data_IF_201022032570
#
_entry.id   IF_201022032570
#
_cell.length_a   1.000
_cell.length_b   1.000
_cell.length_c   1.000
_cell.angle_alpha   90.00
_cell.angle_beta   90.00
_cell.angle_gamma   90.00
#
_symmetry.space_group_name_H-M   'P 1'
#
loop_
_entity.id
_entity.type
_entity.pdbx_description
1 polymer ?
#
# COMPACT_ATOMS: atom_id res chain seq x y z
N UNK A 1 17.76 22.30 -30.15
CA UNK A 1 16.70 21.55 -30.85
C UNK A 1 15.77 22.00 -29.19
N UNK A 2 14.39 21.73 -29.18
CA UNK A 2 13.75 21.87 -27.58
C UNK A 2 13.75 20.41 -26.99
N UNK A 3 14.52 20.77 -25.92
CA UNK A 3 14.73 19.71 -24.93
C UNK A 3 13.35 19.85 -24.41
N UNK A 4 12.79 18.05 -24.52
CA UNK A 4 11.71 17.87 -24.28
C UNK A 4 12.00 17.06 -22.77
N UNK A 5 13.13 16.72 -22.66
CA UNK A 5 13.36 15.70 -21.15
C UNK A 5 12.88 14.50 -21.91
N UNK A 6 13.29 13.38 -20.57
CA UNK A 6 12.81 12.10 -20.48
C UNK A 6 11.10 11.88 -20.85
N UNK A 7 10.66 11.00 -21.11
CA UNK A 7 8.90 10.89 -21.26
C UNK A 7 8.25 9.06 -21.44
N UNK A 8 7.62 9.56 -19.74
CA UNK A 8 7.67 7.80 -19.65
C UNK A 8 6.00 7.45 -20.54
N UNK A 9 5.83 6.77 -21.90
CA UNK A 9 5.09 6.00 -22.59
C UNK A 9 4.35 4.70 -22.43
N UNK A 10 3.26 4.74 -22.62
CA UNK A 10 2.45 3.51 -23.03
C UNK A 10 2.10 3.10 -24.16
N UNK A 11 2.10 2.15 -24.77
CA UNK A 11 1.61 1.92 -26.29
C UNK A 11 0.06 1.25 -25.79
N UNK A 12 -0.43 1.39 -26.62
CA UNK A 12 -1.99 0.89 -26.95
C UNK A 12 -2.37 -0.86 -26.68
N UNK A 13 -2.56 -1.11 -25.57
CA UNK A 13 -2.88 -2.85 -25.59
C UNK A 13 -3.16 -3.45 -26.20
N UNK A 14 -4.09 -3.00 -27.07
CA UNK A 14 -4.53 -3.89 -27.82
C UNK A 14 -3.75 -3.77 -29.53
N UNK A 15 -2.88 -2.70 -29.58
CA UNK A 15 -1.99 -3.07 -30.95
C UNK A 15 -1.03 -3.87 -30.50
N UNK A 16 -0.42 -3.74 -28.99
CA UNK A 16 0.59 -4.91 -29.18
C UNK A 16 -0.04 -6.10 -29.06
N UNK A 17 -1.18 -6.08 -28.71
CA UNK A 17 -1.19 -7.85 -28.38
C UNK A 17 -2.10 -8.13 -29.90
N UNK A 18 -2.29 -7.25 -30.42
CA UNK A 18 -2.62 -7.71 -32.13
C UNK A 18 -1.38 -8.15 -33.09
N UNK A 19 -0.18 -7.23 -32.23
CA UNK A 19 1.49 -7.42 -33.24
C UNK A 19 1.87 -8.76 -32.66
N UNK A 20 1.76 -9.46 -32.06
CA UNK A 20 2.08 -10.26 -31.48
C UNK A 20 2.88 -10.35 -29.96
N UNK A 21 3.04 -8.86 -29.32
CA UNK A 21 3.76 -8.16 -27.85
C UNK A 21 2.54 -8.48 -26.91
N UNK A 22 1.31 -9.05 -26.86
CA UNK A 22 0.51 -9.11 -25.96
C UNK A 22 1.75 -8.52 -24.35
N UNK A 23 2.33 -9.73 -24.07
CA UNK A 23 2.97 -9.55 -22.86
C UNK A 23 3.11 -8.26 -22.17
N UNK A 24 3.27 -7.24 -23.33
CA UNK A 24 4.02 -5.87 -23.26
C UNK A 24 3.18 -5.12 -23.06
N UNK A 25 2.17 -5.25 -23.25
CA UNK A 25 0.63 -4.56 -23.62
C UNK A 25 0.76 -3.26 -22.29
N UNK A 26 1.10 -3.57 -21.38
CA UNK A 26 1.48 -2.47 -20.30
C UNK A 26 2.10 -2.36 -19.44
N UNK A 27 3.11 -2.29 -20.30
CA UNK A 27 4.85 -1.74 -19.80
C UNK A 27 5.16 -0.81 -20.26
N UNK A 28 5.54 0.74 -18.99
CA UNK A 28 5.87 1.48 -19.81
C UNK A 28 7.31 1.64 -21.06
N UNK A 29 7.41 2.56 -21.16
CA UNK A 29 8.98 2.29 -21.85
C UNK A 29 9.32 4.09 -22.10
N UNK A 30 10.35 4.22 -22.50
CA UNK A 30 11.03 5.58 -22.47
C UNK A 30 11.10 6.50 -23.67
N UNK A 31 11.02 8.04 -24.07
CA UNK A 31 11.72 8.16 -24.73
C UNK A 31 13.03 8.85 -24.35
N UNK A 32 13.62 9.18 -25.06
CA UNK A 32 15.16 10.00 -25.18
C UNK A 32 14.64 11.87 -25.08
N UNK A 33 15.34 12.88 -24.92
CA UNK A 33 15.23 14.50 -25.26
C UNK A 33 14.98 14.89 -26.52
N UNK A 34 15.39 13.50 -27.30
CA UNK A 34 15.10 13.94 -29.58
C UNK A 34 14.00 13.48 -29.10
N UNK A 35 13.00 12.77 -28.80
CA UNK A 35 12.09 12.03 -28.82
C UNK A 35 12.15 10.69 -29.31
N UNK A 36 13.75 9.80 -29.05
CA UNK A 36 14.22 8.99 -29.80
C UNK A 36 13.80 7.68 -28.89
N UNK A 37 13.50 6.08 -29.47
CA UNK A 37 13.76 5.10 -28.28
C UNK A 37 14.63 5.00 -27.49
N UNK A 38 14.82 5.30 -26.19
CA UNK A 38 15.44 4.71 -24.73
C UNK A 38 16.32 3.61 -25.09
N UNK A 39 16.85 2.99 -25.61
CA UNK A 39 16.97 1.60 -25.96
C UNK A 39 17.53 0.85 -25.06
N UNK A 40 18.89 0.74 -23.46
CA UNK A 40 19.00 0.73 -22.89
C UNK A 40 18.29 1.05 -21.28
N UNK A 41 18.26 1.58 -21.03
CA UNK A 41 16.80 1.74 -20.66
C UNK A 41 15.16 0.82 -20.46
N UNK A 42 15.43 0.85 -21.85
CA UNK A 42 13.62 0.40 -22.06
C UNK A 42 14.18 -1.44 -21.83
N UNK A 43 15.63 -1.66 -22.47
CA UNK A 43 15.72 -3.18 -22.49
C UNK A 43 15.81 -3.80 -20.85
N UNK A 44 16.36 -2.47 -19.89
CA UNK A 44 16.36 -2.84 -18.16
C UNK A 44 14.90 -2.93 -17.89
N UNK A 45 13.84 -1.90 -18.08
CA UNK A 45 12.69 -2.34 -17.88
C UNK A 45 11.82 -3.16 -18.26
N UNK A 46 12.18 -4.01 -19.34
CA UNK A 46 11.70 -5.23 -19.80
C UNK A 46 12.33 -6.27 -19.46
N UNK A 47 13.32 -6.48 -18.86
CA UNK A 47 14.23 -7.68 -18.67
C UNK A 47 13.55 -7.52 -17.02
N UNK A 48 13.43 -6.12 -16.23
CA UNK A 48 12.89 -5.92 -14.90
C UNK A 48 11.09 -6.48 -14.93
N UNK A 49 10.63 -5.71 -16.09
CA UNK A 49 8.85 -6.16 -16.36
C UNK A 49 8.71 -7.54 -16.71
N UNK A 50 9.37 -8.21 -17.05
CA UNK A 50 9.42 -10.00 -17.83
C UNK A 50 9.52 -10.99 -16.46
N UNK A 51 10.30 -10.17 -15.55
CA UNK A 51 10.79 -11.26 -14.81
C UNK A 51 12.00 -12.30 -15.05
N UNK A 52 12.60 -11.40 -16.31
CA UNK A 52 14.10 -11.76 -16.78
C UNK A 52 15.54 -11.80 -15.70
N UNK A 53 15.41 -10.50 -15.38
CA UNK A 53 16.36 -9.77 -14.05
C UNK A 53 15.19 -9.32 -13.07
N UNK A 54 15.87 -9.32 -11.67
CA UNK A 54 15.61 -8.48 -10.49
C UNK A 54 17.09 -8.58 -9.88
N UNK A 55 17.14 -7.32 -8.79
CA UNK A 55 18.37 -7.17 -7.73
C UNK A 55 18.77 -8.49 -7.08
N UNK A 56 17.66 -8.96 -6.85
CA UNK A 56 17.80 -10.30 -6.03
C UNK A 56 18.23 -11.07 -6.48
N UNK A 57 18.35 -11.79 -7.75
CA UNK A 57 18.74 -12.72 -8.49
C UNK A 57 19.72 -12.25 -9.84
N UNK A 58 19.58 -11.20 -9.96
CA UNK A 58 20.67 -10.47 -10.53
C UNK A 58 20.34 -11.06 -12.61
N UNK A 59 19.38 -12.01 -12.48
CA UNK A 59 19.37 -12.45 -14.08
C UNK A 59 19.56 -14.18 -13.79
N UNK A 60 20.28 -14.40 -12.41
CA UNK A 60 20.47 -16.30 -12.52
C UNK A 60 19.11 -16.88 -12.34
N UNK A 61 18.31 -16.60 -12.45
CA UNK A 61 16.66 -16.95 -12.13
C UNK A 61 15.51 -16.18 -12.48
N UNK A 62 15.09 -16.80 -13.09
CA UNK A 62 13.64 -16.21 -13.96
C UNK A 62 12.95 -15.82 -12.79
N UNK A 63 11.80 -14.42 -12.24
CA UNK A 63 11.38 -13.94 -11.16
C UNK A 63 10.09 -14.44 -11.80
N UNK A 64 9.37 -15.90 -11.43
CA UNK A 64 7.79 -16.15 -11.68
C UNK A 64 7.05 -14.89 -11.46
N UNK A 65 6.88 -14.12 -10.70
CA UNK A 65 5.92 -13.69 -10.39
C UNK A 65 6.62 -11.80 -10.72
N UNK A 66 6.68 -11.24 -12.41
CA UNK A 66 7.21 -9.43 -11.80
C UNK A 66 6.61 -8.59 -11.62
N UNK A 67 7.34 -7.62 -11.33
CA UNK A 67 6.87 -6.38 -10.31
C UNK A 67 5.46 -5.98 -11.01
N UNK A 68 4.39 -5.48 -9.87
CA UNK A 68 2.93 -5.12 -10.67
C UNK A 68 3.01 -3.82 -11.43
N UNK A 69 2.53 -3.82 -12.07
CA UNK A 69 1.95 -2.58 -13.27
C UNK A 69 2.43 -1.31 -12.57
N UNK A 70 2.06 -1.28 -11.47
CA UNK A 70 1.89 0.17 -10.41
C UNK A 70 3.87 0.52 -10.12
N UNK A 71 4.42 -0.56 -9.99
CA UNK A 71 5.82 -0.98 -9.72
C UNK A 71 6.56 -0.52 -10.78
N UNK A 72 6.02 -1.03 -11.65
CA UNK A 72 6.69 -0.84 -13.08
C UNK A 72 6.60 0.46 -13.56
N UNK A 73 5.58 1.37 -13.33
CA UNK A 73 5.17 3.14 -13.87
C UNK A 73 6.17 3.72 -12.72
N UNK A 74 6.10 3.20 -11.84
CA UNK A 74 7.28 3.99 -11.09
C UNK A 74 8.45 3.84 -10.97
N UNK A 75 8.90 2.57 -11.38
CA UNK A 75 10.61 2.38 -11.83
C UNK A 75 10.78 3.08 -13.64
N UNK A 76 10.07 2.98 -13.95
CA UNK A 76 10.45 3.69 -15.45
C UNK A 76 10.44 5.27 -14.92
N UNK A 77 9.12 5.99 -14.14
CA UNK A 77 9.04 7.74 -13.90
C UNK A 77 10.78 7.91 -13.15
N UNK A 78 11.16 6.93 -12.25
CA UNK A 78 12.10 7.41 -11.34
C UNK A 78 13.57 7.10 -12.53
N UNK A 79 13.72 6.26 -13.38
CA UNK A 79 14.87 5.84 -14.37
C UNK A 79 14.70 7.20 -15.37
N UNK A 80 13.52 7.51 -16.29
CA UNK A 80 13.33 8.88 -16.48
C UNK A 80 13.78 9.95 -15.31
N UNK A 81 13.91 10.40 -14.35
CA UNK A 81 14.52 11.21 -13.51
C UNK A 81 15.65 11.44 -13.18
N UNK A 82 16.62 10.15 -13.29
CA UNK A 82 18.06 10.36 -13.09
C UNK A 82 18.03 10.12 -14.45
N UNK A 83 18.15 9.56 -15.70
CA UNK A 83 18.47 9.75 -16.53
C UNK A 83 18.32 11.90 -17.61
N UNK A 84 17.17 11.96 -17.15
CA UNK A 84 17.15 13.64 -17.54
C UNK A 84 18.60 14.21 -16.26
N UNK A 85 18.61 13.82 -14.81
CA UNK A 85 19.52 14.31 -14.31
C UNK A 85 20.76 14.45 -14.77
N UNK A 86 21.24 12.71 -15.15
CA UNK A 86 22.27 12.67 -16.07
C UNK A 86 22.63 13.75 -17.18
N UNK A 87 21.87 13.24 -18.03
CA UNK A 87 22.09 14.13 -19.54
C UNK A 87 22.03 15.94 -18.68
N UNK A 88 21.43 16.53 -18.29
CA UNK A 88 21.84 18.33 -17.20
C UNK A 88 23.15 17.97 -17.05
N UNK A 89 23.74 17.17 -16.23
CA UNK A 89 24.70 17.34 -15.68
C UNK A 89 26.03 16.90 -16.15
N UNK A 90 25.62 16.33 -17.54
CA UNK A 90 26.65 15.76 -18.63
C UNK A 90 27.61 14.79 -18.08
N UNK A 91 26.24 13.54 -17.41
CA UNK A 91 27.54 12.63 -16.57
C UNK A 91 26.95 11.09 -17.48
N UNK A 92 27.08 9.93 -17.96
CA UNK A 92 27.10 8.77 -17.88
C UNK A 92 26.22 8.38 -17.12
N UNK A 93 25.32 7.91 -17.13
CA UNK A 93 24.34 7.01 -15.88
C UNK A 93 24.48 6.17 -15.61
N UNK A 94 25.09 5.04 -17.06
CA UNK A 94 25.31 4.08 -16.83
C UNK A 94 27.04 3.62 -16.41
N UNK A 95 27.99 4.33 -16.26
CA UNK A 95 29.40 4.67 -15.77
C UNK A 95 29.92 5.95 -14.84
N UNK A 96 28.54 5.98 -14.16
CA UNK A 96 28.85 7.42 -13.33
C UNK A 96 29.14 6.21 -11.84
N UNK A 97 29.91 6.82 -10.89
CA UNK A 97 30.50 6.51 -9.66
C UNK A 97 29.17 6.44 -8.46
N UNK A 98 29.52 5.85 -7.72
CA UNK A 98 28.30 5.64 -6.49
C UNK A 98 29.10 6.45 -5.96
N UNK A 99 29.65 7.10 -5.26
CA UNK A 99 30.42 7.73 -4.45
C UNK A 99 30.19 9.59 -4.48
N UNK A 100 30.90 9.75 -6.17
CA UNK A 100 31.07 11.00 -6.53
C UNK A 100 29.23 11.62 -7.24
N UNK A 101 28.90 10.71 -7.93
CA UNK A 101 28.20 10.79 -8.38
C UNK A 101 26.60 10.80 -8.03
N UNK A 102 26.22 9.33 -7.43
CA UNK A 102 24.70 8.99 -7.03
C UNK A 102 24.86 9.56 -5.95
N UNK A 103 25.84 9.29 -4.73
CA UNK A 103 25.51 10.06 -3.61
C UNK A 103 25.91 11.19 -3.42
N UNK A 104 26.84 12.01 -3.84
CA UNK A 104 27.51 13.18 -3.68
C UNK A 104 26.93 14.36 -4.53
N UNK A 105 25.94 13.86 -5.59
CA UNK A 105 25.52 14.41 -6.18
C UNK A 105 23.80 14.54 -6.54
N UNK A 106 23.48 13.44 -7.16
CA UNK A 106 22.18 13.04 -7.40
C UNK A 106 21.19 12.84 -6.03
N UNK A 107 21.85 12.31 -5.10
CA UNK A 107 21.42 12.36 -3.94
C UNK A 107 20.78 13.56 -3.20
N UNK A 108 21.84 14.23 -3.20
CA UNK A 108 22.13 15.29 -2.32
C UNK A 108 21.80 16.58 -3.17
N UNK A 109 21.68 16.57 -4.01
CA UNK A 109 20.85 17.77 -4.52
C UNK A 109 19.00 17.00 -4.99
N UNK A 110 18.66 16.49 -5.33
CA UNK A 110 17.39 16.21 -4.29
C UNK A 110 16.61 16.44 -2.95
N UNK A 111 17.48 15.87 -1.99
CA UNK A 111 17.77 16.33 -0.95
C UNK A 111 17.50 17.54 -0.58
N UNK A 112 18.68 18.72 -1.37
CA UNK A 112 18.87 20.25 -1.25
C UNK A 112 17.57 20.87 -1.92
N UNK A 113 16.81 19.95 -2.67
CA UNK A 113 15.66 20.58 -3.56
C UNK A 113 16.18 21.14 -5.14
N UNK A 114 17.35 20.97 -4.90
CA UNK A 114 17.96 21.72 -6.88
C UNK A 114 17.48 20.80 -7.84
N UNK A 115 17.30 19.53 -7.24
CA UNK A 115 16.84 18.55 -8.61
C UNK A 115 15.40 18.13 -8.16
N UNK A 116 14.43 19.07 -8.47
CA UNK A 116 13.38 18.84 -7.32
C UNK A 116 12.35 19.82 -8.36
N UNK A 117 11.34 18.94 -9.16
CA UNK A 117 10.10 19.97 -9.41
C UNK A 117 9.68 21.44 -8.84
N UNK A 118 9.40 21.40 -7.87
CA UNK A 118 9.14 22.54 -7.03
C UNK A 118 10.32 23.44 -6.57
N UNK A 119 11.67 22.98 -6.69
CA UNK A 119 12.69 23.51 -6.34
C UNK A 119 12.47 23.58 -4.43
N UNK A 120 12.38 22.46 -3.97
CA UNK A 120 11.57 22.50 -2.43
C UNK A 120 12.64 21.18 -2.30
N UNK A 121 13.01 20.55 -0.79
CA UNK A 121 14.39 19.15 -0.29
C UNK A 121 13.05 18.24 -0.51
N UNK A 122 13.46 17.05 -1.11
CA UNK A 122 12.79 15.74 -1.18
C UNK A 122 12.46 15.17 -0.02
N UNK A 123 11.38 14.27 0.55
CA UNK A 123 11.36 13.40 1.73
C UNK A 123 12.63 12.22 1.21
N UNK A 124 13.65 12.44 2.67
CA UNK A 124 14.08 10.19 2.31
C UNK A 124 13.27 9.59 1.62
N UNK A 125 11.93 9.04 1.57
CA UNK A 125 11.30 8.07 1.26
C UNK A 125 10.71 8.26 -0.26
N UNK A 126 11.35 9.41 -0.93
CA UNK A 126 11.05 9.83 -2.49
C UNK A 126 12.45 9.72 -2.81
N UNK A 127 13.41 10.11 -1.97
CA UNK A 127 14.89 10.40 -2.35
C UNK A 127 15.53 8.20 -3.15
N UNK A 128 15.32 7.84 -1.81
CA UNK A 128 16.01 6.13 -1.55
C UNK A 128 15.32 5.37 -2.78
N UNK A 129 14.17 5.61 -3.15
CA UNK A 129 13.57 5.07 -4.34
C UNK A 129 14.38 5.28 -5.84
N UNK A 130 13.98 5.95 -5.79
CA UNK A 130 14.96 7.00 -6.81
C UNK A 130 16.38 6.68 -7.12
N UNK A 131 17.19 7.10 -5.85
CA UNK A 131 18.74 6.63 -6.18
C UNK A 131 19.07 4.79 -6.22
N UNK A 132 17.43 4.38 -5.52
CA UNK A 132 17.84 2.78 -6.12
C UNK A 132 17.81 2.50 -6.92
N UNK A 133 16.19 2.75 -7.78
CA UNK A 133 16.83 2.22 -9.45
C UNK A 133 17.44 2.59 -10.60
N UNK A 134 18.69 3.80 -10.40
CA UNK A 134 19.26 4.12 -10.82
C UNK A 134 20.83 3.10 -10.88
N UNK A 135 20.93 3.05 -9.80
CA UNK A 135 22.04 1.77 -8.58
C UNK A 135 21.40 0.02 -9.41
N UNK A 136 20.45 0.12 -9.85
CA UNK A 136 19.75 -1.57 -10.06
C UNK A 136 19.91 -1.41 -12.19
N UNK A 137 19.51 -0.04 -11.98
CA UNK A 137 20.02 0.11 -13.89
C UNK A 137 21.72 -0.08 -13.83
N UNK A 138 22.91 0.34 -12.83
CA UNK A 138 23.76 0.15 -13.20
C UNK A 138 24.30 -1.18 -13.04
N UNK A 139 23.36 -2.10 -11.79
CA UNK A 139 23.96 -3.74 -11.70
C UNK A 139 23.38 -4.34 -12.70
N UNK A 140 22.14 -3.84 -13.15
CA UNK A 140 21.77 -4.30 -14.83
C UNK A 140 22.56 -4.40 -15.94
N UNK A 141 23.00 -3.10 -15.70
CA UNK A 141 24.32 -3.02 -16.95
C UNK A 141 25.64 -3.75 -17.11
N UNK A 142 25.79 -3.95 -15.91
CA UNK A 142 26.92 -4.54 -15.66
C UNK A 142 26.74 -6.12 -15.83
N UNK A 143 25.43 -6.88 -15.42
CA UNK A 143 25.25 -8.24 -15.69
C UNK A 143 25.32 -8.55 -17.01
N UNK A 144 24.32 -7.34 -17.72
CA UNK A 144 24.57 -7.49 -19.34
C UNK A 144 26.38 -7.60 -19.69
N UNK A 145 27.11 -6.69 -19.47
CA UNK A 145 28.33 -6.74 -19.82
C UNK A 145 28.62 -5.62 -20.53
N UNK A 146 27.74 -4.66 -20.19
CA UNK A 146 27.48 -2.79 -20.73
C UNK A 146 28.71 -2.30 -19.61
N UNK A 147 28.95 -2.50 -18.93
CA UNK A 147 30.11 -1.70 -18.12
C UNK A 147 30.58 -3.02 -17.45
N UNK A 148 31.84 -2.39 -16.33
CA UNK A 148 32.66 -3.16 -16.02
C UNK A 148 32.07 -3.29 -14.23
N UNK A 149 31.99 -4.40 -13.54
CA UNK A 149 31.35 -4.89 -12.52
C UNK A 149 31.11 -3.70 -11.41
N UNK A 150 29.80 -3.58 -10.96
CA UNK A 150 29.93 -2.47 -10.19
C UNK A 150 28.70 -3.28 -9.39
N UNK A 151 29.80 -2.76 -7.95
CA UNK A 151 29.73 -2.94 -5.93
C UNK A 151 29.09 -1.96 -5.68
N UNK A 152 28.10 -1.83 -5.21
CA UNK A 152 27.21 -1.21 -4.40
C UNK A 152 27.51 -1.04 -2.97
N UNK A 153 28.24 -0.84 -2.19
CA UNK A 153 29.24 -1.01 -0.52
C UNK A 153 27.47 -0.82 0.12
N UNK A 154 27.26 -2.28 1.13
CA UNK A 154 26.35 -2.35 1.90
C UNK A 154 26.87 -2.65 3.50
N UNK A 155 25.82 -2.58 4.31
CA UNK A 155 25.57 -2.42 6.02
C UNK A 155 25.17 -3.81 5.86
N UNK A 156 25.48 -4.91 6.64
CA UNK A 156 24.48 -5.59 7.24
C UNK A 156 23.97 -5.64 8.48
N UNK A 157 22.65 -5.53 8.82
CA UNK A 157 22.25 -5.75 10.29
C UNK A 157 21.81 -7.26 10.27
N UNK A 158 21.63 -7.52 11.33
CA UNK A 158 20.92 -9.00 11.67
C UNK A 158 19.72 -8.65 12.30
N UNK A 159 18.48 -9.26 12.56
CA UNK A 159 17.43 -9.25 13.30
C UNK A 159 16.43 -10.08 13.09
N UNK A 160 15.69 -10.57 14.60
CA UNK A 160 14.94 -11.54 14.93
C UNK A 160 13.46 -11.46 14.46
N UNK A 161 13.13 -11.86 13.49
CA UNK A 161 11.45 -11.35 13.48
C UNK A 161 10.81 -12.62 14.36
N UNK A 162 10.01 -12.16 15.14
CA UNK A 162 9.35 -13.53 15.72
C UNK A 162 8.47 -13.49 14.93
N UNK A 163 7.91 -14.80 14.84
CA UNK A 163 6.83 -14.67 13.65
C UNK A 163 6.15 -16.28 14.52
N UNK A 164 4.87 -16.27 15.24
CA UNK A 164 4.23 -17.39 16.01
C UNK A 164 3.81 -18.72 14.54
N UNK A 165 3.40 -18.06 13.41
CA UNK A 165 3.10 -18.52 12.43
C UNK A 165 3.96 -19.58 11.35
N UNK A 166 5.43 -19.75 11.80
CA UNK A 166 6.38 -20.85 11.18
C UNK A 166 7.05 -20.98 12.47
N UNK A 167 7.56 -22.36 12.13
CA UNK A 167 8.67 -23.45 13.00
C UNK A 167 10.41 -22.68 12.47
N UNK A 168 10.42 -21.73 12.03
CA UNK A 168 11.71 -20.73 11.48
C UNK A 168 11.81 -19.46 12.17
N UNK A 169 10.65 -19.22 13.38
CA UNK A 169 10.76 -17.97 13.81
C UNK A 169 12.09 -17.45 14.84
N UNK A 170 12.97 -18.27 15.02
CA UNK A 170 14.13 -17.80 15.68
C UNK A 170 15.43 -17.83 14.89
N UNK A 171 14.87 -18.05 13.54
CA UNK A 171 16.35 -17.30 12.21
C UNK A 171 16.82 -16.59 11.79
N UNK A 172 17.87 -15.96 12.15
CA UNK A 172 18.29 -14.76 12.55
C UNK A 172 18.43 -13.92 10.72
N UNK A 173 17.46 -12.87 10.81
CA UNK A 173 16.60 -12.68 9.00
C UNK A 173 18.50 -11.16 9.08
N UNK A 174 18.94 -11.40 7.84
CA UNK A 174 20.41 -10.89 7.59
C UNK A 174 19.87 -9.54 6.41
N UNK A 175 20.11 -8.67 6.69
CA UNK A 175 19.46 -7.34 5.73
C UNK A 175 20.42 -6.70 5.31
N UNK A 176 20.83 -6.58 3.92
CA UNK A 176 21.75 -5.18 3.39
C UNK A 176 20.90 -4.58 2.88
N UNK A 177 21.62 -3.25 3.76
CA UNK A 177 21.15 -1.81 3.24
C UNK A 177 22.63 -1.43 2.53
N UNK A 178 22.49 -0.24 1.56
CA UNK A 178 23.56 0.17 0.91
C UNK A 178 24.11 1.48 2.08
N UNK A 179 25.45 1.78 1.84
CA UNK A 179 25.61 2.54 2.36
C UNK A 179 25.56 4.15 1.55
N UNK A 180 25.23 5.27 2.79
CA UNK A 180 25.00 6.42 2.40
C UNK A 180 23.34 6.32 1.62
N UNK A 181 22.40 5.56 2.20
CA UNK A 181 21.01 5.59 2.30
C UNK A 181 20.37 6.94 3.27
N UNK A 182 19.71 7.25 2.60
CA UNK A 182 19.06 8.79 3.76
C UNK A 182 17.90 7.96 4.86
N UNK A 183 18.05 8.38 6.25
CA UNK A 183 17.32 7.95 7.00
C UNK A 183 15.94 8.17 7.02
N UNK A 184 14.88 7.56 6.80
CA UNK A 184 13.67 7.35 7.24
C UNK A 184 12.94 7.52 8.06
N UNK A 185 12.19 8.84 8.62
CA UNK A 185 12.24 8.81 10.56
C UNK A 185 10.47 8.41 9.92
N UNK A 186 10.59 7.75 11.41
CA UNK A 186 9.82 6.72 12.15
C UNK A 186 8.04 7.72 11.74
N UNK A 187 6.98 7.07 11.06
CA UNK A 187 5.62 8.42 11.69
C UNK A 187 4.93 8.08 12.59
N UNK A 188 5.28 9.09 13.32
CA UNK A 188 4.27 8.94 14.74
C UNK A 188 2.70 9.10 14.46
N UNK A 189 1.94 8.69 15.23
CA UNK A 189 0.37 7.81 14.65
C UNK A 189 -0.12 9.31 15.78
N UNK A 190 -1.03 10.11 14.98
CA UNK A 190 -1.96 11.31 15.37
C UNK A 190 -3.59 10.80 14.74
N UNK A 191 -4.26 10.56 15.41
CA UNK A 191 -5.33 10.57 14.72
C UNK A 191 -6.47 12.23 15.40
N UNK A 192 -7.20 12.13 14.70
CA UNK A 192 -8.27 13.09 15.29
C UNK A 192 -9.18 12.75 16.32
N UNK A 193 -10.17 13.32 16.89
CA UNK A 193 -10.98 13.12 18.08
C UNK A 193 -12.12 12.13 17.25
N UNK A 194 -12.83 11.51 18.12
CA UNK A 194 -14.07 10.39 17.45
C UNK A 194 -15.28 11.47 17.22
N UNK A 195 -15.19 12.66 18.07
CA UNK A 195 -15.92 13.79 17.45
C UNK A 195 -15.81 14.39 15.96
N UNK A 196 -15.03 14.50 15.80
CA UNK A 196 -14.26 15.26 14.52
C UNK A 196 -14.59 14.26 13.67
N UNK A 197 -14.16 13.03 13.44
CA UNK A 197 -14.51 11.70 13.02
C UNK A 197 -15.93 12.01 12.55
N UNK A 198 -16.96 11.87 13.65
CA UNK A 198 -18.52 11.34 13.50
C UNK A 198 -19.12 12.68 12.79
N UNK A 199 -18.49 14.23 13.34
CA UNK A 199 -19.08 14.89 12.47
C UNK A 199 -18.78 15.01 10.71
N UNK A 200 -17.45 14.55 10.66
CA UNK A 200 -16.67 14.26 9.56
C UNK A 200 -17.60 13.40 8.92
N UNK A 201 -18.20 12.29 8.87
CA UNK A 201 -18.58 11.29 8.58
C UNK A 201 -19.77 11.15 8.51
N UNK A 202 -20.63 11.84 9.18
CA UNK A 202 -21.93 12.51 8.73
C UNK A 202 -21.98 13.39 7.93
N UNK A 203 -21.31 14.44 7.81
CA UNK A 203 -20.86 15.35 6.57
C UNK A 203 -20.90 14.40 5.23
N UNK A 204 -20.20 13.73 5.02
CA UNK A 204 -20.35 12.75 4.03
C UNK A 204 -21.58 11.96 3.67
N UNK A 205 -22.05 11.83 4.20
CA UNK A 205 -23.86 10.79 4.76
C UNK A 205 -24.59 11.91 3.81
N UNK A 206 -24.44 13.14 4.63
CA UNK A 206 -25.30 14.54 3.96
C UNK A 206 -24.78 14.96 2.54
N UNK A 207 -24.11 14.74 2.07
CA UNK A 207 -23.57 14.92 0.89
C UNK A 207 -25.46 14.58 -0.33
N UNK A 208 -25.48 15.82 -1.08
CA UNK A 208 -26.48 15.13 -1.96
C UNK A 208 -26.39 14.32 -3.21
N UNK A 209 -27.22 13.11 -3.23
CA UNK A 209 -26.89 11.82 -4.44
C UNK A 209 -26.23 11.46 -4.38
N UNK A 210 -24.85 11.16 -3.89
CA UNK A 210 -23.57 10.50 -3.75
C UNK A 210 -23.30 10.26 -2.54
N UNK A 211 -23.90 10.82 -1.09
CA UNK A 211 -23.61 10.49 0.74
C UNK A 211 -23.82 9.39 0.58
N UNK A 212 -25.20 8.80 0.56
CA UNK A 212 -25.21 7.00 0.92
C UNK A 212 -24.50 5.89 0.50
N UNK A 213 -24.06 6.75 -0.72
CA UNK A 213 -22.82 5.24 -1.20
C UNK A 213 -21.30 5.82 -0.54
N UNK A 214 -21.05 6.70 -0.63
CA UNK A 214 -20.11 7.39 -0.21
C UNK A 214 -19.84 6.88 1.15
N UNK A 215 -21.23 8.02 1.74
CA UNK A 215 -20.95 7.21 3.26
C UNK A 215 -20.81 5.43 3.55
N UNK A 216 -21.53 5.03 2.60
CA UNK A 216 -21.39 3.54 2.86
C UNK A 216 -19.83 2.93 2.74
N UNK A 217 -19.00 3.54 1.81
CA UNK A 217 -17.50 3.24 1.31
C UNK A 217 -16.60 3.51 2.63
N UNK A 218 -17.07 4.69 3.59
CA UNK A 218 -16.26 5.17 4.67
C UNK A 218 -16.42 4.24 5.69
N UNK A 219 -18.10 3.87 5.61
CA UNK A 219 -18.22 2.93 6.93
C UNK A 219 -17.02 1.48 6.75
N UNK A 220 -17.57 1.03 5.59
CA UNK A 220 -16.90 -0.50 5.55
C UNK A 220 -15.20 -0.21 5.79
N UNK A 221 -14.53 0.55 5.06
CA UNK A 221 -13.48 1.45 5.70
C UNK A 221 -13.09 1.32 7.20
N UNK A 222 -13.65 2.29 7.56
CA UNK A 222 -13.34 2.56 9.44
C UNK A 222 -13.83 1.40 10.19
N UNK A 223 -14.39 0.65 9.70
CA UNK A 223 -14.77 -1.14 10.50
C UNK A 223 -14.48 -1.99 10.06
N UNK A 224 -13.58 -2.42 9.30
CA UNK A 224 -12.99 -3.70 8.69
C UNK A 224 -12.03 -3.19 8.24
N UNK A 225 -11.55 -2.19 8.47
CA UNK A 225 -9.99 -1.67 8.01
C UNK A 225 -9.01 -1.65 6.51
N UNK A 226 -10.33 -2.05 5.88
CA UNK A 226 -9.71 -2.39 4.22
C UNK A 226 -9.05 -1.61 3.73
N UNK A 227 -8.03 -1.22 2.73
CA UNK A 227 -7.39 -0.95 2.19
C UNK A 227 -8.58 0.26 0.45
N UNK A 228 -8.08 1.34 0.32
CA UNK A 228 -8.87 2.31 -0.36
C UNK A 228 -8.66 1.24 -1.96
N UNK A 229 -7.62 0.71 -2.20
CA UNK A 229 -8.08 0.17 -3.60
C UNK A 229 -8.95 -1.42 -3.43
N UNK A 230 -8.90 -1.91 -1.94
CA UNK A 230 -9.80 -3.09 -1.70
C UNK A 230 -11.37 -2.64 -1.93
N UNK A 231 -11.38 -1.75 -1.31
CA UNK A 231 -13.02 -1.06 -1.32
C UNK A 231 -12.95 -0.39 -2.20
N UNK A 232 -12.21 0.23 -3.79
CA UNK A 232 -12.88 0.50 -5.25
C UNK A 232 -12.63 -0.62 -5.84
N UNK A 233 -12.39 -1.79 -5.73
CA UNK A 233 -12.16 -3.51 -6.38
C UNK A 233 -13.31 -4.16 -5.79
N UNK A 234 -13.93 -3.82 -4.34
CA UNK A 234 -15.15 -4.45 -3.70
C UNK A 234 -16.27 -5.20 -4.92
N UNK A 235 -16.21 -6.45 -5.06
CA UNK A 235 -17.49 -6.76 -5.60
C UNK A 235 -18.32 -7.05 -5.16
N UNK A 236 -19.89 -7.32 -5.54
CA UNK A 236 -21.14 -7.69 -5.70
C UNK A 236 -21.29 -8.95 -4.95
N UNK A 237 -20.04 -9.72 -5.23
CA UNK A 237 -20.21 -11.14 -4.72
C UNK A 237 -19.08 -11.05 -3.95
N UNK A 238 -18.23 -10.34 -3.48
CA UNK A 238 -17.67 -10.26 -2.35
C UNK A 238 -18.58 -10.93 -1.10
N UNK A 239 -19.29 -10.74 -0.57
CA UNK A 239 -20.12 -11.19 0.04
C UNK A 239 -21.37 -11.87 -0.49
N UNK A 240 -21.27 -13.24 0.13
CA UNK A 240 -22.03 -13.94 -0.62
C UNK A 240 -23.47 -13.65 -0.97
N UNK A 241 -23.98 -14.12 -2.11
CA UNK A 241 -25.49 -13.29 -2.70
C UNK A 241 -26.55 -13.51 -1.53
N UNK A 242 -26.92 -15.05 -1.24
CA UNK A 242 -28.15 -15.21 -0.20
C UNK A 242 -27.27 -15.37 0.92
N UNK A 243 -28.20 -14.54 2.34
CA UNK A 243 -27.67 -14.43 3.70
C UNK A 243 -27.26 -16.24 3.85
N UNK A 244 -28.14 -16.96 3.23
CA UNK A 244 -27.60 -18.55 4.38
C UNK A 244 -26.49 -18.93 3.98
N UNK A 245 -25.80 -18.34 3.32
CA UNK A 245 -24.14 -18.59 3.09
C UNK A 245 -23.33 -17.83 3.61
N UNK A 246 -23.72 -17.18 4.31
CA UNK A 246 -22.70 -16.00 5.49
C UNK A 246 -22.84 -16.59 6.52
N UNK A 247 -20.76 -17.30 6.22
CA UNK A 247 -20.19 -17.46 7.32
C UNK A 247 -19.86 -16.23 8.49
N UNK A 248 -20.75 -16.87 9.87
CA UNK A 248 -20.78 -16.04 10.76
C UNK A 248 -19.28 -16.64 11.73
N UNK A 249 -18.58 -15.66 11.80
CA UNK A 249 -17.30 -16.15 12.88
C UNK A 249 -17.80 -16.56 14.61
N UNK A 250 -18.98 -15.60 14.60
CA UNK A 250 -19.07 -15.50 16.43
C UNK A 250 -20.73 -15.75 16.35
N UNK A 251 -21.28 -16.84 16.24
CA UNK A 251 -22.81 -16.94 15.56
C UNK A 251 -23.42 -16.96 17.27
N UNK A 252 -22.65 -17.37 18.44
CA UNK A 252 -23.36 -17.28 19.63
C UNK A 252 -23.13 -16.16 20.65
N UNK A 253 -22.92 -15.05 19.89
CA UNK A 253 -22.51 -13.81 20.52
C UNK A 253 -23.71 -12.77 19.97
N UNK A 254 -24.18 -12.15 20.88
CA UNK A 254 -25.13 -10.74 20.66
C UNK A 254 -25.07 -10.21 18.92
N UNK A 255 -25.97 -9.99 18.33
CA UNK A 255 -25.90 -10.03 17.21
C UNK A 255 -24.79 -8.33 16.58
N UNK A 256 -24.89 -7.46 17.49
CA UNK A 256 -24.21 -5.91 17.67
C UNK A 256 -22.45 -6.17 17.89
N UNK A 257 -22.44 -7.54 17.55
CA UNK A 257 -20.25 -7.95 17.85
C UNK A 257 -20.36 -8.90 17.07
N UNK A 258 -21.27 -9.27 16.25
CA UNK A 258 -21.25 -10.67 15.54
C UNK A 258 -20.90 -10.48 14.10
N UNK A 259 -19.75 -10.94 13.33
CA UNK A 259 -19.17 -10.72 12.07
C UNK A 259 -19.33 -11.66 11.31
N UNK A 260 -19.30 -11.34 9.83
CA UNK A 260 -19.07 -12.04 8.44
C UNK A 260 -17.65 -12.33 8.20
N UNK A 261 -17.44 -13.20 7.67
CA UNK A 261 -16.14 -13.57 7.14
C UNK A 261 -16.41 -13.50 5.93
N UNK A 262 -15.58 -12.70 5.01
CA UNK A 262 -15.33 -12.48 3.48
C UNK A 262 -14.05 -12.89 3.07
N UNK A 263 -13.95 -13.13 1.93
CA UNK A 263 -12.12 -13.23 1.31
C UNK A 263 -12.49 -11.97 0.02
N UNK A 264 -11.13 -11.65 -0.07
CA UNK A 264 -10.98 -10.38 -0.61
C UNK A 264 -9.39 -10.90 -1.16
N UNK A 265 -9.48 -10.76 -2.85
CA UNK A 265 -8.20 -10.78 -3.58
C UNK A 265 -7.98 -9.58 -4.89
N UNK A 266 -9.12 -9.03 -4.59
CA UNK A 266 -9.42 -7.68 -6.35
C UNK A 266 -8.26 -6.15 -5.11
N UNK A 267 -7.54 -5.64 -5.96
CA UNK A 267 -7.11 -4.54 -5.17
C UNK A 267 -5.62 -4.89 -4.14
N UNK A 268 -5.86 -6.13 -3.96
CA UNK A 268 -5.24 -6.55 -2.74
C UNK A 268 -3.55 -5.67 -3.01
N UNK A 269 -2.70 -5.34 -1.65
CA UNK A 269 -1.65 -4.76 -1.74
C UNK A 269 -0.56 -6.11 -1.94
N UNK A 270 0.60 -6.26 -2.85
CA UNK A 270 1.61 -7.16 -2.62
C UNK A 270 1.67 -7.59 -4.28
N UNK A 271 1.80 -8.39 -4.40
CA UNK A 271 2.39 -9.18 -5.40
C UNK A 271 1.05 -9.45 -6.62
N UNK A 272 1.09 -9.48 -7.70
CA UNK A 272 0.00 -9.23 -8.86
C UNK A 272 0.07 -10.74 -9.48
N UNK A 273 -0.54 -11.51 -9.54
CA UNK A 273 -1.00 -12.63 -9.96
C UNK A 273 -1.49 -12.54 -11.28
N UNK A 274 -2.46 -11.63 -11.50
CA UNK A 274 -2.56 -11.50 -12.58
C UNK A 274 -3.92 -9.83 -12.55
N UNK A 275 -4.11 -9.62 -14.28
CA UNK A 275 -5.73 -8.86 -14.14
C UNK A 275 -6.57 -9.29 -14.76
N UNK A 276 -7.59 -9.24 -14.22
CA UNK A 276 -9.25 -9.87 -14.87
C UNK A 276 -9.55 -9.36 -15.95
N UNK A 277 -10.91 -9.74 -16.14
CA UNK A 277 -11.45 -9.20 -17.57
C UNK A 277 -12.10 -7.82 -17.04
N UNK A 278 -12.03 -7.21 -15.49
CA UNK A 278 -12.41 -6.29 -15.25
C UNK A 278 -11.57 -5.40 -14.86
N UNK A 279 -10.47 -5.36 -15.65
CA UNK A 279 -9.25 -4.41 -15.03
C UNK A 279 -8.44 -4.40 -13.62
N UNK A 280 -8.76 -5.24 -12.94
CA UNK A 280 -8.67 -5.25 -11.42
C UNK A 280 -7.39 -6.16 -10.96
N UNK A 281 -6.97 -5.55 -10.19
CA UNK A 281 -5.36 -6.25 -9.52
C UNK A 281 -5.91 -8.03 -9.22
N UNK A 282 -5.38 -9.16 -9.20
CA UNK A 282 -5.13 -10.16 -8.86
C UNK A 282 -4.37 -10.33 -7.55
N UNK A 283 -4.68 -9.62 -6.34
CA UNK A 283 -3.24 -9.66 -5.57
C UNK A 283 -3.18 -10.73 -4.73
N UNK A 284 -2.63 -10.91 -3.55
CA UNK A 284 -2.59 -12.00 -2.33
C UNK A 284 -4.27 -12.15 -1.70
N UNK A 285 -4.64 -13.38 -1.50
CA UNK A 285 -6.30 -13.70 -1.46
C UNK A 285 -5.95 -13.71 0.38
N UNK A 286 -6.55 -12.94 0.70
CA UNK A 286 -7.02 -13.26 2.67
C UNK A 286 -8.18 -13.00 2.93
N UNK A 287 -8.67 -13.66 4.09
CA UNK A 287 -10.10 -13.46 5.13
C UNK A 287 -10.17 -12.09 5.84
N UNK A 288 -11.03 -11.54 5.79
CA UNK A 288 -11.76 -10.51 6.83
C UNK A 288 -12.78 -10.50 7.36
N UNK A 289 -13.15 -10.35 8.75
CA UNK A 289 -14.42 -9.95 9.40
C UNK A 289 -14.78 -8.65 8.81
N UNK A 290 -16.23 -8.85 9.03
CA UNK A 290 -17.12 -7.91 8.65
C UNK A 290 -17.96 -7.55 9.77
N UNK A 291 -18.07 -6.69 10.37
CA UNK A 291 -19.49 -6.67 11.16
C UNK A 291 -21.00 -6.96 10.72
N UNK A 292 -21.82 -7.22 11.30
CA UNK A 292 -22.90 -8.39 10.38
C UNK A 292 -23.53 -6.91 10.04
N UNK A 293 -23.84 -5.71 10.73
CA UNK A 293 -24.57 -4.60 10.79
C UNK A 293 -24.39 -4.01 9.50
N UNK A 294 -22.95 -4.02 8.97
CA UNK A 294 -21.83 -3.47 7.46
C UNK A 294 -22.85 -4.50 6.65
N UNK A 295 -22.06 -5.81 6.89
CA UNK A 295 -22.67 -7.24 5.45
C UNK A 295 -24.11 -6.49 5.28
N UNK A 296 -25.20 -6.80 6.10
CA UNK A 296 -26.66 -6.13 6.12
C UNK A 296 -27.12 -5.15 5.48
N UNK A 297 -26.21 -4.20 5.91
CA UNK A 297 -25.87 -2.52 4.81
C UNK A 297 -25.45 -2.58 3.38
N UNK A 298 -24.97 -3.42 3.37
CA UNK A 298 -24.15 -3.62 2.00
C UNK A 298 -24.92 -4.60 1.07
N UNK A 299 -25.55 -5.37 1.66
CA UNK A 299 -26.62 -5.95 1.31
C UNK A 299 -27.71 -5.36 0.56
N UNK A 300 -28.07 -4.65 1.34
CA UNK A 300 -29.32 -3.56 1.41
C UNK A 300 -28.93 -2.58 0.07
N UNK A 301 -27.65 -2.08 0.04
CA UNK A 301 -27.16 -1.53 -0.84
C UNK A 301 -27.14 -1.77 -2.04
N UNK A 302 -26.54 -3.30 -2.52
CA UNK A 302 -26.49 -3.98 -3.80
C UNK A 302 -27.63 -4.09 -4.69
N UNK A 303 -28.62 -4.38 -3.55
CA UNK A 303 -30.26 -4.81 -4.18
C UNK A 303 -31.22 -3.55 -4.29
N UNK A 304 -30.80 -2.30 -4.14
CA UNK A 304 -31.38 -0.76 -4.25
C UNK A 304 -31.12 0.09 -4.76
N UNK A 305 -30.16 0.58 -3.90
CA UNK A 305 -28.95 1.90 -4.30
C UNK A 305 -28.26 1.79 -5.65
N UNK A 306 -27.51 0.44 -5.33
CA UNK A 306 -26.60 0.28 -6.73
C UNK A 306 -27.39 0.44 -8.06
N UNK A 307 -28.53 -0.95 -7.83
CA UNK A 307 -29.11 -0.81 -9.12
C UNK A 307 -30.04 0.59 -9.71
N UNK A 308 -30.33 1.01 -8.84
CA UNK A 308 -30.15 2.96 -8.81
C UNK A 308 -29.32 3.51 -9.74
N UNK A 309 -27.75 3.82 -9.55
CA UNK A 309 -27.10 3.96 -10.32
C UNK A 309 -26.97 3.29 -11.28
N UNK A 310 -26.75 1.85 -11.56
CA UNK A 310 -26.83 1.41 -12.76
C UNK A 310 -27.51 1.36 -14.02
N UNK A 311 -28.69 1.60 -13.59
CA UNK A 311 -30.00 2.18 -14.33
C UNK A 311 -29.34 3.19 -15.16
N UNK A 312 -28.50 3.88 -14.59
CA UNK A 312 -28.16 5.10 -15.71
C UNK A 312 -26.97 4.56 -16.59
N UNK A 313 -26.58 3.84 -16.32
CA UNK A 313 -25.83 3.29 -17.40
C UNK A 313 -26.26 2.57 -18.27
N UNK A 314 -27.66 1.57 -18.13
CA UNK A 314 -28.40 0.49 -18.63
C UNK A 314 -29.43 1.38 -19.81
N UNK A 315 -29.70 2.67 -19.41
CA UNK A 315 -30.36 3.58 -20.18
C UNK A 315 -29.59 4.04 -21.47
N UNK A 316 -28.28 3.82 -21.49
CA UNK A 316 -26.92 4.37 -22.29
C UNK A 316 -26.97 3.04 -23.28
N UNK A 317 -27.49 1.91 -23.36
CA UNK A 317 -27.17 0.76 -24.02
C UNK A 317 -28.72 0.55 -24.86
N UNK A 318 -28.40 1.11 -26.20
CA UNK A 318 -30.04 0.72 -26.83
C UNK A 318 -30.44 -0.38 -27.54
N UNK A 319 -29.65 -1.43 -26.88
CA UNK A 319 -30.18 -3.06 -26.96
C UNK A 319 -30.06 -3.32 -26.09
N UNK A 320 -30.73 -4.70 -26.02
CA UNK A 320 -30.70 -6.03 -24.80
C UNK A 320 -29.12 -6.18 -24.69
N UNK A 321 -28.55 -6.72 -25.64
CA UNK A 321 -27.12 -6.96 -26.00
C UNK A 321 -26.21 -6.14 -25.27
N UNK A 322 -26.57 -4.79 -25.52
CA UNK A 322 -25.47 -3.74 -25.05
C UNK A 322 -25.70 -3.74 -23.40
N UNK A 323 -27.15 -3.28 -23.32
CA UNK A 323 -27.36 -3.35 -22.03
C UNK A 323 -27.05 -5.27 -20.63
N UNK A 324 -27.11 -6.12 -21.24
CA UNK A 324 -26.67 -7.48 -21.20
C UNK A 324 -24.67 -6.98 -20.36
N UNK A 325 -24.09 -6.48 -21.67
CA UNK A 325 -22.86 -6.66 -21.45
C UNK A 325 -22.62 -5.27 -20.63
N UNK A 326 -23.08 -4.75 -20.37
CA UNK A 326 -23.49 -3.30 -19.06
C UNK A 326 -23.07 -4.26 -17.93
N UNK A 327 -24.65 -4.96 -17.70
CA UNK A 327 -24.40 -5.57 -16.21
C UNK A 327 -23.34 -6.99 -16.32
N UNK A 328 -22.75 -7.57 -17.02
CA UNK A 328 -21.37 -8.16 -17.32
C UNK A 328 -20.83 -7.02 -16.58
N UNK A 329 -19.94 -6.25 -17.13
CA UNK A 329 -19.04 -5.38 -16.86
C UNK A 329 -18.91 -5.09 -15.44
N UNK A 330 -20.62 -4.98 -15.08
CA UNK A 330 -20.76 -3.99 -13.74
C UNK A 330 -20.64 -5.09 -12.58
N UNK A 331 -19.02 -5.29 -12.08
CA UNK A 331 -19.13 -6.26 -10.92
C UNK A 331 -18.71 -5.89 -9.84
N UNK A 332 -18.53 -4.14 -9.96
CA UNK A 332 -17.96 -3.53 -8.49
C UNK A 332 -19.43 -2.89 -7.89
N UNK A 333 -19.33 -3.53 -6.59
CA UNK A 333 -20.37 -3.37 -5.33
C UNK A 333 -20.61 -1.41 -5.29
N UNK A 334 -19.62 -0.97 -5.43
CA UNK A 334 -19.67 0.64 -5.14
C UNK A 334 -19.67 1.82 -6.66
N UNK A 335 -20.70 2.11 -7.01
CA UNK A 335 -20.91 2.92 -8.18
C UNK A 335 -21.78 3.90 -7.89
N UNK A 336 -21.20 5.05 -8.70
CA UNK A 336 -21.18 6.95 -8.23
C UNK A 336 -22.92 6.92 -8.80
N UNK A 337 -23.79 7.58 -8.22
CA UNK A 337 -25.64 7.88 -8.24
C UNK A 337 -25.32 8.27 -9.12
N UNK A 338 -24.15 9.91 -9.94
CA UNK A 338 -24.15 10.76 -10.97
C UNK A 338 -24.15 10.33 -12.49
N UNK A 339 -23.43 9.02 -12.32
CA UNK A 339 -22.88 8.17 -13.51
C UNK A 339 -22.81 7.00 -13.73
N UNK A 340 -23.28 6.58 -12.69
CA UNK A 340 -23.44 4.72 -12.88
C UNK A 340 -21.98 4.05 -12.82
N UNK A 341 -21.05 4.46 -13.07
CA UNK A 341 -19.42 4.19 -13.26
C UNK A 341 -18.67 3.15 -11.92
N UNK A 342 -18.19 2.59 -11.74
CA UNK A 342 -17.73 2.44 -10.74
C UNK A 342 -16.60 3.77 -9.70
N UNK A 343 -16.48 3.56 -8.63
CA UNK A 343 -15.64 4.58 -7.91
C UNK A 343 -14.36 3.86 -8.12
N UNK A 344 -13.54 4.48 -8.26
CA UNK A 344 -11.77 4.31 -8.35
C UNK A 344 -11.27 4.37 -6.65
N UNK A 345 -10.26 4.11 -6.62
CA UNK A 345 -9.57 4.31 -5.33
C UNK A 345 -9.11 5.60 -5.33
N UNK A 346 -8.12 7.09 -6.46
CA UNK A 346 -8.48 8.38 -6.60
C UNK A 346 -9.89 9.05 -6.45
N UNK A 347 -11.12 8.32 -6.36
CA UNK A 347 -12.31 9.34 -6.31
C UNK A 347 -12.88 8.86 -4.83
N UNK A 348 -12.46 7.72 -4.13
CA UNK A 348 -12.46 7.66 -2.88
C UNK A 348 -11.56 8.49 -2.01
N UNK A 349 -10.35 8.91 -2.19
CA UNK A 349 -9.54 9.73 -2.09
C UNK A 349 -9.80 11.24 -1.80
N UNK A 350 -10.50 11.42 -3.12
CA UNK A 350 -11.03 12.77 -3.03
C UNK A 350 -11.88 13.31 -2.59
N UNK A 351 -13.03 12.36 -2.22
CA UNK A 351 -14.14 12.57 -0.98
C UNK A 351 -13.55 12.94 -0.16
N UNK A 352 -12.88 11.81 0.49
CA UNK A 352 -12.25 11.97 1.67
C UNK A 352 -11.33 12.91 2.00
N UNK A 353 -11.12 13.77 1.40
CA UNK A 353 -10.20 14.65 2.02
C UNK A 353 -10.92 16.19 1.63
N UNK A 354 -11.96 15.91 0.17
CA UNK A 354 -12.20 17.39 -0.31
C UNK A 354 -13.57 17.42 0.84
N UNK A 355 -14.49 16.88 1.47
CA UNK A 355 -15.42 17.08 2.61
C UNK A 355 -14.45 17.38 3.08
N UNK A 356 -15.22 18.85 3.76
CA UNK A 356 -14.18 19.68 5.18
C UNK A 356 -14.02 18.53 6.33
N UNK A 357 -13.08 18.02 6.75
CA UNK A 357 -12.88 17.16 7.34
C UNK A 357 -11.24 17.33 7.86
N UNK A 358 -10.78 16.62 9.13
CA UNK A 358 -9.46 16.52 9.94
C UNK A 358 -8.36 17.30 9.09
N UNK A 359 -7.57 17.74 9.56
CA UNK A 359 -6.50 18.09 8.55
C UNK A 359 -5.79 16.61 8.63
N UNK A 360 -4.78 16.38 7.56
CA UNK A 360 -4.40 14.87 7.17
C UNK A 360 -5.20 14.06 7.52
N UNK A 361 -6.40 13.72 7.16
CA UNK A 361 -7.71 12.44 7.47
C UNK A 361 -7.23 11.70 5.90
N UNK A 362 -6.96 10.68 5.90
CA UNK A 362 -6.97 9.97 4.90
C UNK A 362 -7.55 8.72 5.00
N UNK A 363 -8.26 7.90 4.10
CA UNK A 363 -8.27 6.32 3.81
C UNK A 363 -7.10 5.59 4.64
N UNK A 364 -5.94 5.81 4.51
CA UNK A 364 -5.03 5.04 5.16
C UNK A 364 -4.88 5.26 6.78
N UNK A 365 -4.78 6.84 7.51
CA UNK A 365 -5.28 6.69 8.53
C UNK A 365 -6.33 6.07 9.37
N UNK A 366 -7.88 5.99 8.26
CA UNK A 366 -8.62 5.49 8.93
C UNK A 366 -8.74 4.27 9.02
N UNK A 367 -8.01 3.28 8.55
CA UNK A 367 -7.42 2.16 8.57
C UNK A 367 -6.42 1.99 9.76
N UNK A 368 -5.77 2.59 10.05
CA UNK A 368 -4.52 2.91 11.18
C UNK A 368 -5.73 3.22 12.64
N UNK A 369 -6.63 4.03 12.58
CA UNK A 369 -7.59 4.65 13.18
C UNK A 369 -8.00 3.27 13.89
N UNK A 370 -8.78 2.36 12.89
CA UNK A 370 -9.20 1.14 13.48
C UNK A 370 -8.71 0.17 14.14
N UNK A 371 -7.31 0.18 13.76
CA UNK A 371 -5.94 -0.93 14.59
C UNK A 371 -6.21 -0.28 15.70
N UNK A 372 -5.93 1.06 15.96
CA UNK A 372 -5.52 1.54 17.17
C UNK A 372 -6.95 1.30 18.40
N UNK A 373 -7.76 1.61 17.78
CA UNK A 373 -9.06 1.87 18.79
C UNK A 373 -9.30 0.60 19.01
N UNK A 374 -9.33 -0.44 18.12
CA UNK A 374 -9.66 -1.90 18.01
C UNK A 374 -9.02 -2.41 19.17
N UNK A 375 -7.77 -2.33 19.40
CA UNK A 375 -6.23 -2.01 20.54
C UNK A 375 -7.44 -1.42 21.80
N UNK A 376 -7.14 -0.40 21.90
CA UNK A 376 -7.49 -0.05 23.09
C UNK A 376 -8.51 -0.33 23.46
N UNK A 377 -10.08 -0.88 22.67
CA UNK A 377 -11.14 -1.36 23.37
C UNK A 377 -11.09 -2.91 24.03
N UNK A 378 -10.06 -3.91 23.10
CA UNK A 378 -9.20 -4.95 23.59
C UNK A 378 -8.76 -4.83 25.04
N UNK A 379 -7.91 -3.84 25.00
CA UNK A 379 -7.20 -3.41 26.40
C UNK A 379 -7.96 -3.27 27.43
N UNK A 380 -9.12 -2.17 26.89
CA UNK A 380 -10.40 -1.99 28.28
C UNK A 380 -10.84 -2.84 28.76
N UNK A 381 -10.79 -4.16 28.43
CA UNK A 381 -11.69 -5.88 29.00
C UNK A 381 -10.14 -6.50 30.19
N UNK A 382 -8.79 -5.29 30.09
CA UNK A 382 -8.10 -5.67 31.09
C UNK A 382 -7.99 -4.69 31.77
N UNK A 383 -8.99 -3.79 32.39
CA UNK A 383 -8.84 -2.46 32.51
C UNK A 383 -8.47 -2.79 34.19
N UNK A 384 -8.44 -3.51 35.07
CA UNK A 384 -7.72 -3.63 36.24
C UNK A 384 -5.81 -3.64 36.00
N UNK A 385 -5.70 -4.41 35.00
CA UNK A 385 -3.81 -4.16 34.61
C UNK A 385 -3.75 -3.26 34.64
N UNK A 386 -4.44 -2.26 33.36
CA UNK A 386 -4.45 -0.89 33.11
C UNK A 386 -4.27 -0.23 34.97
N UNK A 387 -5.07 -0.57 35.61
CA UNK A 387 -5.20 0.58 36.25
C UNK A 387 -3.90 0.16 37.54
N UNK A 388 -3.72 -0.88 37.81
CA UNK A 388 -2.64 -1.43 38.47
C UNK A 388 -1.13 -0.48 37.84
N UNK A 389 -1.03 -0.65 36.95
CA UNK A 389 -0.05 0.23 36.05
C UNK A 389 -0.25 1.56 36.22
N UNK A 390 -1.12 2.41 35.59
CA UNK A 390 -1.13 3.90 36.45
C UNK A 390 -1.10 3.71 37.28
N UNK A 391 -0.73 3.21 38.28
CA UNK A 391 -1.07 3.41 39.90
C UNK A 391 0.15 3.44 40.57
N UNK A 392 1.01 2.70 39.66
CA UNK A 392 2.10 2.56 39.92
C UNK A 392 3.62 3.56 40.05
N UNK A 393 3.79 4.12 40.50
CA UNK A 393 4.97 5.59 40.40
C UNK A 393 6.15 4.80 39.59
N UNK A 394 6.87 5.27 39.43
CA UNK A 394 8.29 5.42 38.53
C UNK A 394 8.48 3.52 38.12
N UNK A 395 7.11 3.12 37.40
CA UNK A 395 7.14 1.93 36.65
C UNK A 395 8.78 1.68 35.84
N UNK A 396 9.36 0.42 36.13
CA UNK A 396 10.61 0.42 35.46
C UNK A 396 10.11 -0.21 34.12
N UNK A 397 10.85 -0.46 32.90
CA UNK A 397 10.86 -0.99 31.53
C UNK A 397 10.57 -2.45 31.86
N UNK A 398 11.04 -3.42 32.99
CA UNK A 398 11.40 -4.90 33.11
C UNK A 398 10.07 -4.95 34.23
N UNK A 399 9.61 -3.66 34.91
CA UNK A 399 8.41 -4.15 35.98
C UNK A 399 7.53 -5.19 34.79
N UNK A 400 7.52 -6.52 35.60
CA UNK A 400 6.40 -7.48 35.15
C UNK A 400 5.08 -7.32 34.93
N UNK A 401 4.36 -6.07 35.62
CA UNK A 401 3.11 -5.42 35.22
C UNK A 401 3.50 -5.11 34.08
N UNK A 402 4.57 -4.20 33.46
CA UNK A 402 4.70 -3.35 31.94
C UNK A 402 4.68 -4.56 31.15
N UNK A 403 5.27 -5.63 31.36
CA UNK A 403 5.64 -7.00 30.40
C UNK A 403 4.42 -7.28 30.34
N UNK A 404 4.08 -7.80 31.36
CA UNK A 404 2.56 -8.30 30.99
C UNK A 404 1.37 -7.66 30.15
N UNK A 405 1.44 -6.45 30.26
CA UNK A 405 0.80 -5.43 29.39
C UNK A 405 1.12 -5.10 27.89
N UNK A 406 2.17 -5.24 28.02
CA UNK A 406 3.10 -5.17 26.47
C UNK A 406 2.25 -6.68 25.37
N UNK A 407 2.77 -8.20 26.83
CA UNK A 407 2.55 -9.00 25.77
C UNK A 407 0.75 -9.29 25.69
N UNK A 408 -0.35 -8.75 26.40
CA UNK A 408 -1.37 -8.28 26.21
C UNK A 408 -1.60 -8.16 24.54
N UNK A 409 -1.32 -6.97 24.62
CA UNK A 409 -0.93 -5.93 23.53
C UNK A 409 -0.52 -6.50 22.65
N UNK A 410 0.62 -7.03 22.33
CA UNK A 410 1.01 -7.60 21.83
C UNK A 410 0.22 -8.92 21.05
N UNK A 411 0.08 -9.71 21.75
CA UNK A 411 -1.41 -10.92 21.54
C UNK A 411 -2.46 -10.33 20.67
N UNK A 412 -3.14 -9.45 20.98
CA UNK A 412 -3.97 -8.24 20.33
C UNK A 412 -3.95 -8.40 18.82
N UNK A 413 -2.45 -7.66 19.28
CA UNK A 413 -1.91 -6.93 17.27
C UNK A 413 -1.42 -8.43 16.48
N UNK A 414 -1.37 -9.19 17.01
CA UNK A 414 -0.65 -10.60 16.10
C UNK A 414 -2.21 -11.45 15.91
N UNK A 415 -3.15 -11.24 16.92
CA UNK A 415 -4.07 -12.62 16.76
C UNK A 415 -5.28 -11.89 16.02
N UNK A 416 -5.48 -10.74 16.17
CA UNK A 416 -6.77 -10.10 15.97
C UNK A 416 -6.24 -9.04 14.67
N UNK A 417 -5.57 -7.89 15.20
CA UNK A 417 -5.20 -6.63 13.83
C UNK A 417 -4.71 -7.46 12.84
N UNK A 418 -3.11 -7.93 13.33
CA UNK A 418 -2.59 -8.02 11.67
C UNK A 418 -3.31 -9.37 10.92
N UNK A 419 -3.82 -10.01 10.89
CA UNK A 419 -4.90 -11.14 10.14
C UNK A 419 -6.06 -10.05 9.51
N UNK A 420 -6.42 -9.20 10.50
CA UNK A 420 -7.73 -8.49 9.67
C UNK A 420 -7.07 -7.27 8.61
N UNK A 421 -6.02 -7.09 9.15
CA UNK A 421 -5.16 -5.72 8.12
C UNK A 421 -4.27 -6.64 7.37
N UNK A 422 -3.52 -8.05 7.18
CA UNK A 422 -3.03 -8.61 6.52
C UNK A 422 -1.87 -8.11 5.89
N UNK A 423 -0.93 -7.93 7.35
CA UNK A 423 0.24 -7.55 7.11
C UNK A 423 1.61 -8.44 7.42
N UNK A 424 1.98 -8.33 5.90
CA UNK A 424 3.26 -9.66 6.20
C UNK A 424 4.44 -9.74 7.32
N UNK A 425 4.44 -8.14 7.36
CA UNK A 425 5.36 -7.52 8.44
C UNK A 425 4.72 -6.84 9.63
N UNK A 426 4.94 -8.12 11.20
CA UNK A 426 4.71 -7.65 12.45
C UNK A 426 5.48 -6.08 13.04
N UNK A 427 7.15 -5.73 11.97
CA UNK A 427 7.30 -4.44 12.23
C UNK A 427 6.13 -3.33 11.86
N UNK A 428 5.50 -3.57 10.98
CA UNK A 428 4.15 -2.73 10.47
C UNK A 428 2.98 -2.74 11.77
N UNK A 429 2.76 -3.69 12.32
CA UNK A 429 1.90 -3.42 13.43
C UNK A 429 2.75 -2.90 14.86
N UNK A 430 3.87 -2.34 15.44
CA UNK A 430 4.46 -1.99 16.29
C UNK A 430 4.13 -0.77 16.53
N UNK A 431 3.94 0.05 15.73
CA UNK A 431 3.57 1.79 15.31
C UNK A 431 2.16 1.92 16.20
N UNK A 432 1.31 0.61 16.11
CA UNK A 432 0.35 0.35 16.84
C UNK A 432 0.39 0.57 18.25
N UNK A 433 1.52 -0.56 18.89
CA UNK A 433 2.11 -0.27 20.20
C UNK A 433 2.70 0.95 20.83
N UNK A 434 3.41 1.41 19.87
CA UNK A 434 3.80 2.71 20.49
C UNK A 434 2.76 3.89 20.44
N UNK A 435 1.67 4.14 20.05
CA UNK A 435 0.51 4.75 20.12
C UNK A 435 -0.47 4.60 21.29
N UNK A 436 -0.40 3.13 21.45
CA UNK A 436 -1.19 2.96 22.59
C UNK A 436 -0.05 3.20 24.06
N UNK A 437 0.92 3.28 23.98
CA UNK A 437 1.75 3.26 25.19
C UNK A 437 1.89 5.18 25.25
N UNK A 438 2.25 5.50 24.27
CA UNK A 438 2.07 6.93 23.94
C UNK A 438 0.50 7.97 24.93
N UNK A 439 -0.08 6.74 24.31
CA UNK A 439 -1.37 7.84 24.61
C UNK A 439 -1.91 7.25 26.54
N UNK A 440 -1.86 6.48 26.85
CA UNK A 440 -1.83 5.94 28.26
C UNK A 440 -0.42 6.66 29.20
N UNK A 441 0.50 7.51 28.92
CA UNK A 441 1.57 8.51 29.28
C UNK A 441 2.12 7.36 30.16
N UNK A 442 2.66 6.67 29.59
CA UNK A 442 3.75 5.36 30.23
C UNK A 442 5.00 6.31 29.45
N UNK A 443 5.83 6.62 30.16
CA UNK A 443 7.37 6.87 29.62
C UNK A 443 7.80 6.41 28.31
N UNK A 444 7.75 7.36 27.11
CA UNK A 444 8.25 6.90 25.94
C UNK A 444 10.06 6.46 26.05
N UNK A 445 10.49 7.00 27.06
CA UNK A 445 11.85 6.39 26.89
C UNK A 445 11.77 4.84 27.02
N UNK A 446 11.23 4.24 27.19
CA UNK A 446 10.98 3.04 27.38
C UNK A 446 10.69 2.17 26.09
N UNK A 447 10.55 3.04 25.08
CA UNK A 447 10.37 2.06 24.19
C UNK A 447 11.75 2.69 23.03
N UNK A 448 13.15 3.77 23.79
CA UNK A 448 13.83 4.09 23.08
C UNK A 448 14.79 2.84 22.79
N UNK A 449 15.04 1.70 23.07
CA UNK A 449 16.04 0.19 22.92
C UNK A 449 15.15 -0.55 21.38
N UNK A 450 14.20 0.10 21.47
CA UNK A 450 13.66 -0.86 20.01
C UNK A 450 13.66 0.45 18.99
N UNK A 451 14.13 1.54 18.90
CA UNK A 451 14.19 2.59 17.90
C UNK A 451 16.04 2.05 17.62
N UNK A 452 16.39 1.44 18.38
CA UNK A 452 17.98 0.86 18.11
C UNK A 452 18.21 0.04 17.53
N UNK A 453 17.37 -1.20 17.34
CA UNK A 453 17.62 -2.46 16.84
C UNK A 453 16.53 -1.92 15.46
N UNK A 454 15.96 -0.99 15.34
CA UNK A 454 15.15 -0.74 14.27
C UNK A 454 15.79 0.30 13.18
N UNK A 455 17.48 0.55 13.51
CA UNK A 455 18.22 1.36 12.47
C UNK A 455 19.00 0.81 11.00
N UNK A 456 18.74 -0.98 10.68
CA UNK A 456 18.50 -1.43 9.29
C UNK A 456 16.98 -0.97 8.61
N UNK A 457 16.52 -0.97 8.03
CA UNK A 457 15.63 -0.84 6.99
C UNK A 457 15.66 -2.28 6.31
N UNK A 458 14.31 -3.08 5.87
CA UNK A 458 14.58 -4.18 5.70
C UNK A 458 13.35 -4.06 3.86
N UNK A 459 13.61 -4.00 2.96
CA UNK A 459 12.78 -5.12 1.53
C UNK A 459 12.73 -6.25 1.66
N UNK A 460 11.19 -6.82 2.57
CA UNK A 460 11.14 -8.13 3.33
C UNK A 460 11.17 -9.17 2.36
N UNK A 461 11.88 -9.89 2.35
CA UNK A 461 11.88 -11.22 1.46
C UNK A 461 10.22 -11.86 1.76
N UNK A 462 9.50 -11.71 0.95
CA UNK A 462 8.20 -12.47 0.79
C UNK A 462 8.58 -14.06 0.02
N UNK A 463 8.74 -15.00 1.07
CA UNK A 463 8.19 -16.52 0.75
C UNK A 463 7.47 -16.63 0.38
#
# INVERSE_FOLDING_TARGET
MPDYGYKVVYADPKLLAEAGFGLLAYQPFLLDPEPGYARHPNQFLLDRGLGYWDPKWRGEKRNPIPPSRISMKNFARWLANALEWADTRSIDLMRADYVSDLIGRYQEEMLKGIWSADNRPLAPETVNPRVQIALEFQMWAADKGLRDPFVIPTTTATYIAGSHDNSRSHEAKVVQSRKGKVKVNKRTLSFPSVEEIEAWRERVHHRPVVGATEGLIVDLVLNTAIRREEAACWRVDTLPLDLKDWKIANPDQPEEVQSVIVTIKYGTKGKQYGIDEHGDKIGPQGEIHVPLWIARRIHSYRNKERLMALKLQLKKGKSLEAQRRIMQKAVHLFLNPLTGLRYTGDQIYAFWSRVQGPAHWSPHQGRDWWACRYLEERMKQHSELLQQVLKTPNISREHSLVLALKDCAMTVIQMEIRPQLRHASSRTTETYLHWLFAKMRVPLAMTQQWVELDVEDVEEDDK
#
